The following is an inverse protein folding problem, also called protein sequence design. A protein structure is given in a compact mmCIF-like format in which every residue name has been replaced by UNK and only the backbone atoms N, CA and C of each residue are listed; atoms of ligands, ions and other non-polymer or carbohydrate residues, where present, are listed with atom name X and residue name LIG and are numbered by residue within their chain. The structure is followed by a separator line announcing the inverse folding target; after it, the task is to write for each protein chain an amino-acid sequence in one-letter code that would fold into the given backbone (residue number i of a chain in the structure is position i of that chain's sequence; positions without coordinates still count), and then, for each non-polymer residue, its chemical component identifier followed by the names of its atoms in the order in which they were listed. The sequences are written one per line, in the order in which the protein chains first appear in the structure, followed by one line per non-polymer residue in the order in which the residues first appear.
data_IF_140623496115
#
_entry.id   IF_140623496115
#
_cell.length_a   1.000
_cell.length_b   1.000
_cell.length_c   1.000
_cell.angle_alpha   90.00
_cell.angle_beta   90.00
_cell.angle_gamma   90.00
#
_symmetry.space_group_name_H-M   'P 1'
#
loop_
_entity.id
_entity.type
_entity.pdbx_description
1 polymer ?
#
# COMPACT_ATOMS: atom_id res chain seq x y z
N UNK A 1 -12.49 9.36 -8.63
CA UNK A 1 -13.11 7.81 -9.22
C UNK A 1 -12.42 6.08 -8.68
N UNK A 2 -13.00 6.01 -8.51
CA UNK A 2 -12.92 4.84 -7.75
C UNK A 2 -12.21 3.39 -8.80
N UNK A 3 -10.60 3.07 -8.26
CA UNK A 3 -10.16 1.69 -8.43
C UNK A 3 -11.26 0.71 -7.68
N UNK A 4 -12.49 -0.14 -9.05
CA UNK A 4 -12.89 -1.05 -8.22
C UNK A 4 -12.43 -2.53 -8.45
N UNK A 5 -12.63 -3.44 -7.31
CA UNK A 5 -12.02 -4.63 -7.13
C UNK A 5 -13.23 -5.50 -8.29
N UNK A 6 -12.52 -6.38 -9.18
CA UNK A 6 -12.85 -7.03 -10.24
C UNK A 6 -13.25 -8.57 -9.83
N UNK A 7 -12.12 -8.89 -9.49
CA UNK A 7 -12.23 -10.35 -8.67
C UNK A 7 -10.66 -10.26 -7.83
N UNK A 8 -11.25 -11.84 -6.65
CA UNK A 8 -10.06 -11.92 -6.04
C UNK A 8 -10.10 -13.47 -6.06
N UNK A 9 -9.16 -13.97 -5.74
CA UNK A 9 -8.80 -15.30 -5.82
C UNK A 9 -7.99 -15.85 -4.53
N UNK A 10 -8.59 -16.76 -3.75
CA UNK A 10 -6.99 -17.58 -2.77
C UNK A 10 -6.40 -19.01 -3.32
N UNK A 11 -5.79 -19.47 -3.47
CA UNK A 11 -5.31 -20.90 -3.08
C UNK A 11 -4.12 -20.05 -4.21
N UNK A 12 -3.36 -18.75 -4.82
CA UNK A 12 -2.68 -18.61 -5.59
C UNK A 12 -1.58 -18.56 -4.85
N UNK A 13 -0.05 -19.47 -5.84
CA UNK A 13 1.07 -18.86 -4.97
C UNK A 13 1.89 -18.35 -6.59
N UNK A 14 2.95 -17.14 -5.94
CA UNK A 14 3.69 -16.47 -6.91
C UNK A 14 5.22 -17.04 -6.76
N UNK A 15 5.43 -16.61 -8.11
CA UNK A 15 6.85 -16.99 -9.00
C UNK A 15 7.29 -15.87 -8.91
N UNK A 16 8.51 -16.03 -9.00
CA UNK A 16 9.10 -14.58 -10.26
C UNK A 16 9.98 -15.29 -11.11
N UNK A 17 9.45 -15.15 -12.39
CA UNK A 17 10.01 -16.06 -13.04
C UNK A 17 9.84 -17.13 -12.81
N UNK A 18 11.02 -18.14 -12.71
CA UNK A 18 11.22 -19.52 -13.37
C UNK A 18 10.88 -19.86 -11.58
N UNK A 19 11.83 -18.81 -10.17
CA UNK A 19 11.69 -19.00 -9.28
C UNK A 19 10.50 -19.00 -8.19
N UNK A 20 10.49 -19.67 -7.47
CA UNK A 20 9.48 -20.03 -6.45
C UNK A 20 9.73 -18.93 -5.30
N UNK A 21 8.57 -17.85 -5.17
CA UNK A 21 8.67 -16.90 -4.26
C UNK A 21 8.82 -17.95 -2.80
N UNK A 22 9.34 -17.29 -2.25
CA UNK A 22 9.60 -17.80 -0.73
C UNK A 22 8.65 -17.85 0.28
N UNK A 23 7.51 -17.33 -0.18
CA UNK A 23 5.99 -16.85 0.21
C UNK A 23 5.10 -18.17 0.15
N UNK A 24 4.42 -18.45 0.63
CA UNK A 24 3.36 -19.61 0.90
C UNK A 24 2.44 -19.28 -0.48
N UNK A 25 1.52 -19.33 0.10
CA UNK A 25 -0.23 -19.65 -0.62
C UNK A 25 -0.80 -18.29 -0.18
N UNK A 26 -1.00 -17.47 -1.34
CA UNK A 26 -1.82 -16.11 -0.86
C UNK A 26 -2.89 -16.17 -1.43
N UNK A 27 -3.23 -14.35 -1.98
CA UNK A 27 -4.53 -14.27 -2.38
C UNK A 27 -4.15 -13.41 -3.80
N UNK A 28 -4.48 -13.83 -5.20
CA UNK A 28 -4.28 -12.89 -5.83
C UNK A 28 -5.76 -12.13 -6.42
N UNK A 29 -5.70 -10.63 -6.33
CA UNK A 29 -6.86 -9.75 -6.61
C UNK A 29 -6.42 -9.03 -8.21
N UNK A 30 -7.55 -9.18 -8.85
CA UNK A 30 -7.51 -8.34 -10.19
C UNK A 30 -8.66 -7.11 -9.71
N UNK A 31 -7.86 -5.57 -9.38
CA UNK A 31 -9.11 -4.33 -9.81
C UNK A 31 -9.00 -3.97 -11.25
N UNK A 32 -9.55 -2.92 -11.33
CA UNK A 32 -9.77 -2.09 -12.95
C UNK A 32 -8.31 -1.22 -13.30
N UNK A 33 -7.32 -1.35 -12.54
CA UNK A 33 -5.95 -0.29 -12.66
C UNK A 33 -5.24 -1.80 -12.39
N UNK A 34 -5.27 -2.91 -11.26
CA UNK A 34 -4.22 -3.04 -11.22
C UNK A 34 -4.20 -4.72 -10.96
N UNK A 35 -3.33 -5.70 -10.83
CA UNK A 35 -3.05 -6.80 -10.27
C UNK A 35 -2.24 -6.80 -8.87
N UNK A 36 -2.85 -7.49 -8.04
CA UNK A 36 -2.34 -7.94 -6.70
C UNK A 36 -2.16 -8.85 -6.51
N UNK A 37 -0.91 -9.07 -5.35
CA UNK A 37 -0.75 -10.61 -4.85
C UNK A 37 -0.50 -10.29 -3.40
N UNK A 38 -1.53 -10.81 -2.52
CA UNK A 38 -1.17 -10.76 -0.76
C UNK A 38 -1.18 -11.69 -0.20
N UNK A 39 -0.09 -12.39 0.69
CA UNK A 39 0.51 -13.31 1.67
C UNK A 39 -0.73 -13.55 2.29
N UNK A 40 -1.32 -14.86 2.48
CA UNK A 40 -2.48 -15.06 3.42
C UNK A 40 -2.59 -15.31 5.14
N UNK A 41 -0.82 -15.44 5.28
CA UNK A 41 -0.71 -14.83 6.75
C UNK A 41 -0.48 -13.75 7.40
N UNK A 42 -0.04 -12.98 6.62
CA UNK A 42 0.25 -11.67 7.60
C UNK A 42 -0.65 -10.27 6.70
N UNK A 43 -1.60 -10.85 5.52
CA UNK A 43 -1.88 -9.83 4.71
C UNK A 43 -0.92 -8.73 4.00
N UNK A 44 0.54 -8.66 4.29
CA UNK A 44 0.86 -7.81 3.23
C UNK A 44 0.88 -8.24 2.10
N UNK A 45 0.87 -6.81 1.43
CA UNK A 45 0.96 -6.53 -0.07
C UNK A 45 2.72 -7.26 -0.76
N UNK A 46 2.36 -8.20 -1.71
CA UNK A 46 3.52 -8.29 -1.74
C UNK A 46 4.25 -8.13 -2.95
N UNK A 47 3.02 -7.77 -4.18
CA UNK A 47 3.29 -7.80 -5.61
C UNK A 47 1.94 -6.53 -5.45
N UNK A 48 2.28 -5.48 -6.43
CA UNK A 48 1.07 -4.90 -6.85
C UNK A 48 1.50 -4.00 -8.53
N UNK A 49 1.15 -5.15 -9.26
CA UNK A 49 1.50 -4.78 -10.77
C UNK A 49 0.43 -3.70 -11.07
N UNK A 50 0.48 -2.46 -12.17
CA UNK A 50 -0.94 -1.97 -12.98
C UNK A 50 -0.31 -2.65 -13.79
N UNK A 51 -2.05 -2.58 -14.51
CA UNK A 51 -1.89 -3.33 -15.51
C UNK A 51 -1.42 -2.65 -17.06
N UNK A 52 -1.43 -1.53 -16.95
CA UNK A 52 -0.57 -0.88 -17.94
C UNK A 52 0.94 -1.40 -17.72
N UNK A 53 1.98 -1.83 -17.09
CA UNK A 53 2.53 -2.57 -17.34
C UNK A 53 2.78 -4.25 -17.96
N UNK A 54 1.28 -4.71 -17.91
CA UNK A 54 1.27 -6.11 -18.54
C UNK A 54 1.30 -5.54 -20.19
N UNK A 55 2.43 -6.39 -20.39
CA UNK A 55 2.66 -6.69 -22.29
C UNK A 55 1.70 -7.66 -22.51
N UNK A 56 1.73 -8.50 -21.91
CA UNK A 56 0.74 -9.47 -22.48
C UNK A 56 0.95 -10.49 -21.05
N UNK A 57 0.16 -12.01 -21.46
CA UNK A 57 -0.15 -12.90 -19.90
C UNK A 57 -0.54 -13.91 -21.46
N UNK A 58 -0.31 -15.55 -21.01
CA UNK A 58 -0.84 -16.49 -21.00
C UNK A 58 -1.40 -18.28 -20.44
N UNK A 59 -2.02 -18.40 -20.07
CA UNK A 59 -1.85 -20.02 -20.05
C UNK A 59 -0.51 -20.67 -19.99
N UNK A 60 -0.15 -21.45 -19.29
CA UNK A 60 0.69 -22.15 -19.12
C UNK A 60 0.44 -23.57 -18.87
N UNK A 61 0.34 -24.17 -19.68
CA UNK A 61 -0.19 -25.28 -19.69
C UNK A 61 0.28 -26.85 -18.84
N UNK A 62 -0.43 -26.66 -17.56
CA UNK A 62 -0.14 -27.60 -16.51
C UNK A 62 -0.31 -29.14 -17.04
N UNK A 63 1.12 -29.96 -16.84
CA UNK A 63 0.68 -31.57 -17.23
C UNK A 63 0.29 -31.78 -16.18
N UNK A 64 0.19 -33.70 -16.77
CA UNK A 64 -0.96 -34.74 -15.78
C UNK A 64 -0.31 -34.19 -13.88
N UNK A 65 -1.41 -33.62 -13.40
CA UNK A 65 -1.10 -33.46 -11.78
C UNK A 65 -0.23 -32.48 -11.47
N UNK A 66 -0.57 -31.17 -12.26
CA UNK A 66 0.30 -29.70 -11.90
C UNK A 66 -0.86 -28.65 -11.75
N UNK A 67 -0.55 -28.09 -11.18
CA UNK A 67 -1.69 -26.61 -10.70
C UNK A 67 -1.93 -25.82 -12.34
N UNK A 68 -2.90 -25.05 -12.44
CA UNK A 68 -2.78 -24.48 -13.77
C UNK A 68 -2.02 -23.13 -13.11
N UNK A 69 -1.29 -22.65 -13.93
CA UNK A 69 -0.72 -21.51 -14.27
C UNK A 69 -0.87 -20.06 -15.56
N UNK A 70 -1.05 -18.77 -14.60
CA UNK A 70 -0.96 -18.21 -15.80
C UNK A 70 0.20 -17.17 -15.70
N UNK A 71 0.88 -16.82 -16.47
CA UNK A 71 2.09 -16.35 -16.95
C UNK A 71 2.25 -14.95 -17.04
N UNK A 72 2.35 -13.87 -16.74
CA UNK A 72 2.12 -12.53 -16.42
C UNK A 72 3.63 -11.61 -16.92
N UNK A 73 3.44 -11.19 -18.29
CA UNK A 73 4.80 -10.48 -18.77
C UNK A 73 4.81 -9.35 -18.96
N UNK A 74 5.80 -8.53 -18.71
CA UNK A 74 6.23 -7.20 -17.77
C UNK A 74 6.60 -6.39 -18.88
N UNK A 75 7.11 -5.22 -18.82
CA UNK A 75 8.22 -4.86 -19.83
C UNK A 75 9.58 -4.88 -18.85
N UNK A 76 10.65 -5.34 -19.91
CA UNK A 76 11.97 -5.99 -19.53
C UNK A 76 12.60 -4.01 -18.61
N UNK A 77 13.15 -4.30 -17.70
CA UNK A 77 14.29 -3.54 -17.20
C UNK A 77 15.29 -3.48 -18.19
N UNK A 78 15.75 -2.46 -18.57
CA UNK A 78 16.75 -1.58 -19.13
C UNK A 78 18.26 -1.98 -18.89
N UNK A 79 18.63 -2.57 -19.48
CA UNK A 79 20.45 -3.45 -18.92
C UNK A 79 21.21 -2.32 -18.86
N UNK A 80 20.88 -0.65 -18.59
CA UNK A 80 21.90 0.17 -18.22
C UNK A 80 21.48 0.57 -16.46
N UNK A 81 21.00 0.16 -16.02
CA UNK A 81 20.48 0.15 -14.74
C UNK A 81 21.18 -0.39 -13.22
N UNK A 82 21.70 0.31 -12.56
CA UNK A 82 22.57 0.30 -11.44
C UNK A 82 21.58 -0.82 -10.21
N UNK A 83 22.11 -2.06 -9.78
CA UNK A 83 21.28 -2.92 -8.84
C UNK A 83 20.70 -1.65 -7.75
N UNK A 84 19.52 -1.66 -7.67
CA UNK A 84 19.12 -1.30 -6.55
C UNK A 84 19.34 -1.93 -5.39
N UNK A 85 18.55 -0.70 -3.77
CA UNK A 85 18.79 -1.50 -3.07
C UNK A 85 18.12 -2.61 -2.04
N UNK A 86 16.75 -2.92 -3.48
CA UNK A 86 16.31 -4.03 -2.77
C UNK A 86 16.42 -4.96 -4.51
N UNK A 87 15.67 -6.80 -3.36
CA UNK A 87 15.82 -7.59 -4.77
C UNK A 87 15.18 -7.13 -6.03
N UNK A 88 16.15 -7.18 -7.32
CA UNK A 88 15.91 -7.30 -8.71
C UNK A 88 15.45 -8.23 -8.87
N UNK A 89 13.98 -8.71 -9.07
CA UNK A 89 14.28 -9.59 -10.16
C UNK A 89 14.56 -9.99 -11.38
N UNK A 90 15.74 -11.26 -11.93
CA UNK A 90 16.08 -11.51 -12.90
C UNK A 90 15.38 -11.74 -13.84
N UNK A 91 13.78 -11.38 -13.80
CA UNK A 91 12.78 -12.31 -15.00
C UNK A 91 11.87 -10.97 -15.37
N UNK A 92 11.53 -10.60 -16.68
CA UNK A 92 10.60 -9.89 -16.98
C UNK A 92 9.53 -10.04 -17.44
N UNK A 93 9.20 -11.31 -15.90
CA UNK A 93 8.00 -12.02 -15.90
C UNK A 93 7.18 -12.91 -14.72
N UNK A 94 6.18 -12.94 -14.28
CA UNK A 94 5.74 -13.52 -13.04
C UNK A 94 4.32 -14.77 -13.29
N UNK A 95 4.69 -15.87 -12.39
CA UNK A 95 3.34 -16.81 -12.68
C UNK A 95 2.95 -16.57 -11.44
N UNK A 96 1.48 -16.86 -11.60
CA UNK A 96 0.73 -17.22 -10.49
C UNK A 96 -0.15 -18.66 -10.87
N UNK A 97 0.00 -19.48 -9.70
CA UNK A 97 -0.35 -21.11 -10.19
C UNK A 97 -1.08 -21.02 -9.01
N UNK A 98 -2.38 -21.69 -9.29
CA UNK A 98 -3.76 -21.79 -9.18
C UNK A 98 -3.50 -22.77 -8.54
N UNK A 99 -3.47 -22.99 -6.96
CA UNK A 99 -3.95 -24.64 -6.45
C UNK A 99 -4.92 -25.08 -5.91
N UNK A 100 -5.77 -24.03 -6.04
CA UNK A 100 -7.56 -24.23 -6.30
C UNK A 100 -7.90 -23.66 -7.42
N UNK A 101 -9.25 -24.52 -7.92
CA UNK A 101 -9.75 -24.07 -8.73
C UNK A 101 -9.88 -22.71 -8.98
N UNK A 102 -10.58 -21.60 -10.03
CA UNK A 102 -10.53 -20.25 -9.93
C UNK A 102 -9.78 -19.56 -11.75
N UNK A 103 -8.83 -20.52 -11.78
CA UNK A 103 -7.66 -19.92 -12.93
C UNK A 103 -8.79 -19.48 -14.12
N UNK A 104 -9.70 -20.28 -14.47
CA UNK A 104 -10.55 -19.95 -15.80
C UNK A 104 -11.26 -18.75 -15.82
N UNK A 105 -11.45 -18.76 -14.78
CA UNK A 105 -12.46 -17.29 -14.58
C UNK A 105 -11.78 -16.52 -14.79
N UNK A 106 -10.69 -16.28 -13.40
CA UNK A 106 -9.96 -15.23 -13.62
C UNK A 106 -8.84 -15.13 -14.47
N UNK A 107 -8.52 -15.39 -15.52
CA UNK A 107 -7.63 -15.49 -16.87
C UNK A 107 -8.94 -14.28 -17.73
N UNK A 108 -10.03 -14.93 -17.89
CA UNK A 108 -11.37 -14.39 -18.20
C UNK A 108 -11.43 -12.87 -18.48
N UNK A 109 -11.01 -12.84 -16.97
CA UNK A 109 -11.80 -11.22 -16.28
C UNK A 109 -10.10 -10.35 -16.37
N UNK A 110 -9.25 -11.00 -16.41
CA UNK A 110 -7.77 -10.14 -16.78
C UNK A 110 -8.01 -9.95 -17.95
N UNK A 111 -8.60 -10.57 -19.07
CA UNK A 111 -8.53 -10.54 -20.31
C UNK A 111 -9.56 -9.29 -20.68
N UNK A 112 -10.83 -9.30 -20.30
CA UNK A 112 -11.75 -8.43 -20.20
C UNK A 112 -10.95 -7.05 -19.62
N UNK A 113 -10.31 -6.63 -18.99
CA UNK A 113 -9.93 -5.56 -17.64
C UNK A 113 -8.49 -4.97 -18.66
N UNK A 114 -7.78 -6.22 -19.31
CA UNK A 114 -6.86 -5.76 -20.46
C UNK A 114 -7.40 -4.99 -22.05
N UNK A 115 -8.36 -5.70 -22.36
CA UNK A 115 -9.18 -4.87 -23.33
C UNK A 115 -9.53 -3.60 -23.11
N UNK A 116 -10.45 -3.42 -21.97
CA UNK A 116 -11.03 -2.17 -21.67
C UNK A 116 -10.05 -1.26 -21.09
N UNK A 117 -8.93 -1.57 -20.87
CA UNK A 117 -8.29 -0.87 -20.55
C UNK A 117 -8.31 0.57 -19.55
N UNK A 118 -9.14 0.65 -18.82
CA UNK A 118 -9.93 1.25 -17.87
C UNK A 118 -9.07 2.05 -17.25
N UNK A 119 -8.02 2.08 -16.60
CA UNK A 119 -7.02 2.90 -15.97
C UNK A 119 -6.57 4.25 -17.48
N UNK A 120 -7.15 3.65 -18.77
CA UNK A 120 -6.12 5.13 -19.59
C UNK A 120 -7.47 6.03 -19.52
N UNK A 121 -8.89 5.66 -19.19
CA UNK A 121 -9.81 7.13 -18.91
C UNK A 121 -9.58 7.78 -18.10
N UNK A 122 -8.70 7.54 -16.82
CA UNK A 122 -8.73 8.66 -16.02
C UNK A 122 -8.28 10.03 -16.31
N UNK A 123 -9.51 10.76 -15.76
CA UNK A 123 -9.38 12.25 -15.50
C UNK A 123 -8.47 12.88 -14.84
N UNK A 124 -7.65 13.84 -15.08
CA UNK A 124 -6.62 14.35 -14.05
C UNK A 124 -7.56 15.05 -13.75
N UNK A 125 -7.81 15.31 -12.14
CA UNK A 125 -8.49 16.36 -11.91
C UNK A 125 -10.13 16.12 -11.38
N UNK A 126 -10.51 15.57 -10.08
CA UNK A 126 -11.12 15.92 -9.49
C UNK A 126 -11.16 15.79 -8.17
N UNK A 127 -11.50 17.00 -7.23
CA UNK A 127 -11.88 16.65 -5.57
C UNK A 127 -12.12 15.39 -4.93
N UNK A 128 -11.54 14.94 -4.03
CA UNK A 128 -12.21 14.14 -3.39
C UNK A 128 -13.61 14.47 -2.47
N UNK A 129 -14.60 13.94 -2.81
CA UNK A 129 -15.50 13.95 -1.73
C UNK A 129 -15.31 14.18 -0.09
N UNK A 130 -15.82 15.00 0.56
CA UNK A 130 -15.35 15.33 2.09
C UNK A 130 -16.05 14.59 2.93
N UNK A 131 -16.87 13.05 2.86
CA UNK A 131 -17.86 12.53 3.28
C UNK A 131 -17.75 11.12 3.94
N UNK A 132 -16.60 11.25 4.38
CA UNK A 132 -16.10 10.11 5.27
C UNK A 132 -14.40 10.09 5.57
N UNK A 133 -14.22 10.04 6.56
CA UNK A 133 -12.97 10.54 6.64
C UNK A 133 -12.10 8.95 7.05
N UNK A 134 -11.68 8.23 6.12
CA UNK A 134 -11.11 7.18 5.77
C UNK A 134 -9.63 7.56 5.91
N UNK A 135 -9.12 7.84 6.92
CA UNK A 135 -7.73 8.14 6.68
C UNK A 135 -7.17 7.28 6.21
N UNK A 136 -6.74 7.11 4.56
CA UNK A 136 -6.25 6.42 3.89
C UNK A 136 -4.59 7.01 4.02
N UNK A 137 -3.82 6.56 5.03
CA UNK A 137 -2.29 7.35 5.17
C UNK A 137 -1.91 6.47 4.60
N UNK A 138 -1.40 6.23 3.14
CA UNK A 138 -0.70 5.24 2.77
C UNK A 138 0.73 5.41 3.04
N UNK A 139 1.33 4.40 3.99
CA UNK A 139 2.70 4.03 4.26
C UNK A 139 3.67 4.61 3.14
N UNK A 140 4.69 4.72 2.95
CA UNK A 140 5.66 5.26 2.17
C UNK A 140 5.47 3.84 1.06
N UNK A 141 5.67 2.41 1.89
CA UNK A 141 6.05 1.50 0.71
C UNK A 141 4.62 1.18 0.02
N UNK A 142 3.52 1.60 0.37
CA UNK A 142 2.29 1.64 -0.34
C UNK A 142 2.25 2.67 -1.56
N UNK A 143 3.21 3.83 -1.36
CA UNK A 143 3.63 4.76 -2.58
C UNK A 143 4.12 4.06 -2.93
N UNK A 144 5.33 4.04 -2.52
CA UNK A 144 6.14 2.87 -3.38
C UNK A 144 5.65 2.34 -4.61
N UNK A 145 4.79 1.39 -3.53
CA UNK A 145 3.84 0.33 -4.80
C UNK A 145 3.34 1.54 -5.93
N UNK A 146 2.57 2.60 -5.36
CA UNK A 146 2.04 2.96 -6.59
C UNK A 146 2.83 3.74 -7.25
N UNK A 147 3.69 4.23 -7.09
CA UNK A 147 4.80 5.19 -7.53
C UNK A 147 5.75 4.07 -8.66
N UNK A 148 5.59 2.61 -8.79
CA UNK A 148 5.74 1.74 -9.35
C UNK A 148 5.41 1.89 -11.00
N UNK A 149 5.18 2.62 -11.55
CA UNK A 149 4.55 3.41 -12.53
C UNK A 149 5.08 2.95 -13.23
N UNK A 150 6.86 3.09 -13.59
CA UNK A 150 7.27 2.81 -15.20
C UNK A 150 8.56 1.70 -14.46
N UNK A 151 9.53 1.47 -15.27
CA UNK A 151 10.73 0.34 -15.13
C UNK A 151 11.54 0.93 -14.66
N UNK A 152 12.07 2.72 -13.63
CA UNK A 152 12.68 3.11 -12.90
C UNK A 152 12.37 2.84 -11.91
N UNK A 153 13.35 2.24 -11.07
CA UNK A 153 13.14 2.17 -9.44
C UNK A 153 13.15 3.46 -8.82
N UNK A 154 13.00 4.11 -7.96
CA UNK A 154 12.91 5.28 -7.35
C UNK A 154 13.91 4.67 -5.61
N UNK A 155 14.78 5.42 -5.93
CA UNK A 155 15.77 5.25 -4.91
C UNK A 155 14.70 5.53 -3.60
N UNK A 156 15.29 5.38 -2.06
CA UNK A 156 14.41 5.82 -1.48
C UNK A 156 14.59 7.50 -1.60
N UNK A 157 16.41 7.97 -1.37
CA UNK A 157 16.01 9.21 -1.77
C UNK A 157 15.60 10.07 -2.81
N UNK A 158 15.16 9.19 -3.74
CA UNK A 158 14.33 10.03 -5.15
C UNK A 158 13.33 9.88 -4.76
N UNK A 159 12.36 9.14 -4.40
CA UNK A 159 11.34 8.64 -3.80
C UNK A 159 11.07 9.80 -2.55
N UNK A 160 11.89 10.33 -1.68
CA UNK A 160 11.71 11.09 -0.75
C UNK A 160 11.57 12.85 -1.46
N UNK A 161 12.47 12.65 -2.89
CA UNK A 161 12.57 13.92 -3.44
C UNK A 161 11.57 13.91 -4.12
N UNK A 162 10.75 13.41 -4.79
CA UNK A 162 9.73 13.13 -5.59
C UNK A 162 8.41 13.59 -4.49
N UNK A 163 8.49 13.33 -3.08
CA UNK A 163 7.60 13.74 -2.34
C UNK A 163 7.58 14.83 -1.76
N UNK A 164 9.08 15.41 -1.66
CA UNK A 164 8.90 17.01 -1.41
C UNK A 164 8.66 17.49 -2.69
N UNK A 165 8.35 17.10 -3.91
CA UNK A 165 8.25 17.73 -5.08
C UNK A 165 6.37 18.33 -4.92
N UNK A 166 5.66 17.53 -4.22
CA UNK A 166 4.36 17.62 -3.66
C UNK A 166 3.50 18.89 -3.90
N UNK A 167 4.71 19.94 -2.91
CA UNK A 167 3.73 21.29 -2.89
C UNK A 167 4.34 22.09 -3.78
N UNK A 168 5.27 21.78 -4.27
CA UNK A 168 5.76 22.82 -5.73
C UNK A 168 4.42 22.41 -7.09
N UNK A 169 4.06 21.15 -6.69
CA UNK A 169 3.19 20.66 -8.14
C UNK A 169 1.92 20.87 -8.40
N UNK A 170 1.61 21.92 -6.84
CA UNK A 170 0.10 21.76 -6.12
C UNK A 170 -0.75 20.88 -6.23
N UNK A 171 -0.20 19.76 -5.88
CA UNK A 171 -0.78 18.60 -5.77
C UNK A 171 -1.47 18.49 -3.92
N UNK A 172 -2.71 17.92 -4.05
CA UNK A 172 -3.51 17.97 -2.61
C UNK A 172 -2.36 17.19 -1.75
N UNK A 173 -1.64 16.94 -1.79
CA UNK A 173 -0.63 15.62 -0.69
C UNK A 173 0.89 16.44 -0.46
N UNK A 174 1.08 16.38 0.73
CA UNK A 174 2.33 16.76 1.60
C UNK A 174 2.89 15.63 2.45
N UNK A 175 4.40 15.66 2.03
CA UNK A 175 5.20 14.86 2.64
C UNK A 175 5.61 15.39 4.31
N UNK A 176 5.61 15.22 5.68
CA UNK A 176 5.52 15.10 6.77
C UNK A 176 6.81 14.07 6.97
N UNK A 177 7.98 15.35 8.08
CA UNK A 177 8.54 14.22 9.09
C UNK A 177 8.27 14.42 10.29
N UNK A 178 7.86 13.62 11.13
CA UNK A 178 8.40 13.52 12.48
C UNK A 178 9.42 13.93 13.26
N UNK A 179 9.35 13.96 14.47
CA UNK A 179 10.70 14.48 15.13
C UNK A 179 11.50 13.18 15.36
N UNK A 180 10.39 12.20 15.48
CA UNK A 180 11.04 10.95 15.39
C UNK A 180 12.16 10.05 13.92
N UNK A 181 11.79 11.20 12.51
CA UNK A 181 12.13 11.09 11.47
C UNK A 181 11.03 10.16 10.60
N UNK A 182 10.50 9.87 11.07
CA UNK A 182 9.36 9.27 10.91
C UNK A 182 8.66 9.65 9.42
N UNK A 183 8.71 9.43 8.27
CA UNK A 183 7.96 9.83 7.27
C UNK A 183 6.69 9.51 6.40
N UNK A 184 5.58 10.66 6.89
CA UNK A 184 4.50 10.21 6.23
C UNK A 184 3.96 10.91 5.22
N UNK A 185 2.90 10.01 4.24
CA UNK A 185 2.55 11.22 3.10
C UNK A 185 0.98 11.39 3.39
N UNK A 186 0.28 12.48 3.65
CA UNK A 186 -0.98 12.89 4.16
C UNK A 186 -1.49 14.21 3.26
N UNK A 187 -3.05 14.33 3.19
CA UNK A 187 -3.57 15.24 2.45
C UNK A 187 -3.19 17.14 2.89
N UNK A 188 -2.75 17.80 1.96
CA UNK A 188 -2.73 19.17 2.49
C UNK A 188 -3.90 19.84 3.15
N UNK A 189 -4.84 19.60 2.84
CA UNK A 189 -5.98 19.53 3.76
C UNK A 189 -6.14 19.07 5.49
N UNK A 190 -5.28 18.51 5.66
CA UNK A 190 -4.98 17.88 6.89
C UNK A 190 -4.15 18.16 7.37
N UNK A 191 -4.45 19.44 8.91
CA UNK A 191 -3.57 19.95 9.57
C UNK A 191 -3.16 19.26 11.30
N UNK A 192 -2.41 19.85 11.57
CA UNK A 192 -1.49 19.21 13.02
C UNK A 192 -2.58 19.89 13.71
N UNK A 193 -3.58 20.35 13.62
CA UNK A 193 -4.48 20.80 14.70
C UNK A 193 -5.38 20.22 15.02
N UNK A 194 -6.10 19.43 13.94
CA UNK A 194 -6.98 18.74 13.70
C UNK A 194 -6.68 17.43 14.23
N UNK A 195 -5.34 16.43 13.79
CA UNK A 195 -4.85 15.58 14.45
C UNK A 195 -4.45 15.46 16.12
N UNK A 196 -4.32 16.35 16.34
CA UNK A 196 -4.43 17.12 18.27
C UNK A 196 -5.87 16.87 18.77
N UNK A 197 -6.58 17.58 17.90
CA UNK A 197 -7.97 17.58 18.57
C UNK A 197 -8.75 16.25 18.88
N UNK A 198 -8.56 15.56 17.45
CA UNK A 198 -8.97 14.56 17.26
C UNK A 198 -7.91 12.91 18.34
N UNK A 199 -6.96 13.66 18.63
CA UNK A 199 -6.31 12.79 19.79
C UNK A 199 -6.42 12.64 20.88
N UNK A 200 -6.91 14.07 21.27
CA UNK A 200 -7.47 14.59 22.71
C UNK A 200 -8.93 14.63 23.11
N UNK A 201 -9.77 14.29 21.97
CA UNK A 201 -10.95 14.17 21.96
C UNK A 201 -11.18 12.81 22.18
N UNK A 202 -10.30 11.77 21.84
CA UNK A 202 -10.68 10.17 21.93
C UNK A 202 -9.98 9.93 23.33
N UNK A 203 -8.78 10.39 23.49
CA UNK A 203 -8.42 9.91 24.79
C UNK A 203 -8.86 10.56 25.88
N UNK A 204 -9.62 11.78 25.74
CA UNK A 204 -10.50 12.03 26.95
C UNK A 204 -11.82 11.31 27.17
N UNK A 205 -12.35 11.20 25.99
CA UNK A 205 -13.44 10.18 25.93
C UNK A 205 -13.30 8.56 26.77
N UNK A 206 -11.85 8.62 26.03
CA UNK A 206 -11.78 6.88 27.19
C UNK A 206 -10.97 6.92 27.89
N UNK A 207 -10.41 8.21 28.51
CA UNK A 207 -10.00 8.56 30.11
C UNK A 207 -8.29 8.36 29.47
N UNK A 208 -8.17 7.36 29.40
CA UNK A 208 -6.76 6.68 28.60
C UNK A 208 -6.59 5.98 27.56
N UNK A 209 -5.32 5.83 27.16
CA UNK A 209 -5.06 5.21 25.81
C UNK A 209 -3.57 5.16 25.86
N UNK A 210 -3.77 3.68 25.24
CA UNK A 210 -2.00 3.13 24.43
C UNK A 210 -1.93 4.11 23.00
N UNK A 211 -0.80 3.54 22.47
CA UNK A 211 -0.98 3.71 20.73
C UNK A 211 -1.50 2.59 20.19
N UNK A 212 -1.42 1.44 20.88
CA UNK A 212 -2.43 0.17 19.86
C UNK A 212 -3.58 0.47 19.96
N UNK A 213 -4.61 0.77 21.21
CA UNK A 213 -5.49 0.72 21.27
C UNK A 213 -6.30 2.00 20.57
N UNK A 214 -5.62 2.99 20.57
CA UNK A 214 -5.64 4.53 19.79
C UNK A 214 -5.87 4.10 18.00
N UNK A 215 -4.56 3.29 17.78
CA UNK A 215 -4.69 2.74 16.54
C UNK A 215 -6.03 1.80 15.99
N UNK A 216 -6.65 1.09 16.79
CA UNK A 216 -7.32 0.66 16.49
C UNK A 216 -8.60 0.95 16.14
N UNK A 217 -8.84 1.85 17.18
CA UNK A 217 -10.05 3.13 17.13
C UNK A 217 -10.27 3.98 15.99
N UNK A 218 -8.64 4.63 15.35
CA UNK A 218 -9.00 5.10 14.23
C UNK A 218 -8.82 4.29 13.12
N UNK A 219 -8.14 3.35 13.01
CA UNK A 219 -7.85 2.10 11.51
C UNK A 219 -6.50 2.85 11.39
N UNK A 220 -5.52 3.44 12.27
CA UNK A 220 -4.21 3.68 11.71
C UNK A 220 -3.20 2.46 12.25
N UNK A 221 -1.94 2.72 11.42
CA UNK A 221 -0.49 2.19 12.34
C UNK A 221 -0.41 2.79 13.32
N UNK A 222 0.11 1.29 14.16
CA UNK A 222 0.78 1.88 15.80
C UNK A 222 2.02 2.64 15.68
N UNK A 223 2.82 2.71 14.46
CA UNK A 223 3.70 3.77 14.81
C UNK A 223 2.73 5.69 14.02
N UNK A 224 1.96 5.63 13.27
CA UNK A 224 1.41 6.73 13.51
C UNK A 224 0.52 7.31 14.50
N UNK A 225 -0.34 6.14 14.83
CA UNK A 225 -1.15 6.38 16.37
C UNK A 225 0.20 6.97 17.72
N UNK A 226 1.18 6.18 17.44
CA UNK A 226 2.07 6.90 18.58
C UNK A 226 2.75 8.22 18.13
N UNK A 227 3.18 8.74 17.08
CA UNK A 227 3.45 10.00 16.19
C UNK A 227 2.20 10.77 16.97
N UNK A 228 1.12 10.67 16.67
CA UNK A 228 0.30 11.57 16.54
C UNK A 228 -0.46 11.58 18.50
N UNK A 229 0.04 11.04 19.35
CA UNK A 229 -0.41 11.12 20.28
C UNK A 229 1.35 11.78 21.54
N UNK A 230 2.42 11.64 20.89
CA UNK A 230 3.66 12.28 21.13
C UNK A 230 3.76 13.70 20.61
N UNK A 231 2.95 14.10 19.52
CA UNK A 231 2.67 15.05 18.92
C UNK A 231 1.93 15.89 19.86
N UNK A 232 0.98 15.68 20.13
CA UNK A 232 -0.32 16.03 21.35
C UNK A 232 0.28 16.40 23.07
N UNK A 233 1.23 15.19 22.93
CA UNK A 233 2.05 15.62 24.65
C UNK A 233 2.84 16.67 24.32
N UNK A 234 3.39 16.57 23.18
CA UNK A 234 5.04 17.78 23.01
C UNK A 234 3.99 19.17 22.75
N UNK A 235 2.59 19.02 22.16
CA UNK A 235 1.90 20.86 22.07
C UNK A 235 1.12 20.73 23.85
N UNK A 236 1.76 19.72 25.04
CA UNK A 236 0.91 19.86 26.46
C UNK A 236 -0.71 20.06 26.45
N UNK A 237 -1.21 18.73 25.09
CA UNK A 237 -2.65 18.56 25.75
C UNK A 237 -2.71 16.86 26.42
N UNK A 238 -1.85 16.38 25.71
CA UNK A 238 -1.85 15.04 26.56
C UNK A 238 -0.27 15.22 27.49
N UNK A 239 -0.06 14.17 28.88
CA UNK A 239 0.83 13.75 29.04
C UNK A 239 0.86 12.14 29.30
N UNK A 240 2.10 11.36 29.82
CA UNK A 240 2.49 10.30 30.02
C UNK A 240 2.65 9.41 30.94
N UNK A 241 2.27 8.44 31.19
CA UNK A 241 2.73 7.10 32.06
C UNK A 241 3.19 6.17 31.01
N UNK A 242 4.88 6.03 31.89
CA UNK A 242 5.63 4.94 31.34
C UNK A 242 5.97 4.27 32.13
N UNK A 243 5.37 2.88 32.53
CA UNK A 243 5.25 2.07 33.39
C UNK A 243 5.49 0.70 33.20
N UNK A 244 5.33 -0.50 33.91
CA UNK A 244 6.05 -1.54 33.73
C UNK A 244 4.64 -2.55 32.80
N UNK A 245 3.44 -1.63 32.62
CA UNK A 245 2.21 -2.65 31.82
C UNK A 245 2.40 -1.67 30.12
N UNK A 246 3.01 -0.30 30.40
CA UNK A 246 3.77 -0.04 29.38
C UNK A 246 2.95 1.66 28.86
N UNK A 247 3.99 2.15 27.78
CA UNK A 247 3.40 3.83 27.93
C UNK A 247 1.78 3.87 27.01
N UNK A 248 1.03 4.50 28.19
CA UNK A 248 -0.33 5.24 28.06
C UNK A 248 -0.30 6.69 28.51
N UNK A 249 -1.09 7.25 27.32
CA UNK A 249 -1.45 8.76 27.48
C UNK A 249 -3.17 8.80 28.03
N UNK A 250 -2.66 10.43 28.55
CA UNK A 250 -3.57 10.69 29.53
C UNK A 250 -4.13 11.98 28.94
N UNK A 251 -5.30 13.08 29.34
CA UNK A 251 -5.53 14.15 29.07
C UNK A 251 -4.42 14.60 30.27
N UNK A 252 -3.54 16.01 29.48
CA UNK A 252 -3.16 16.86 30.59
C UNK A 252 -3.76 17.98 31.31
N UNK A 253 -3.92 17.63 32.78
CA UNK A 253 -4.53 18.24 33.63
C UNK A 253 -3.50 19.24 34.53
N UNK A 254 -2.25 19.65 34.29
CA UNK A 254 -1.71 20.50 34.72
C UNK A 254 -0.60 21.50 33.64
#
# INVERSE_FOLDING_TARGET
MNETLVIQQRGVRLYDGEDKAKLDVGVVLLSTHRLLWRDQKNNECCICIPLSQVIFFEEQAAGIGKSAKIVVHLHPVPENKEPGPYQQSKYSYIKLSFKEHGQIEFYRRLTEEMTQKRWENTPVSQPIPTGAAIIKLLKLLHIICLLQISSQLLSPEDLVNACKMFESLKLPLRLRVFDSGVMVVQLQSHSEEEMIASALDNVSDKGSLTAEEFAKLLGLSVLLAKERLLLAEKMGHLCRDDSVEGLRFYPNLF
#
